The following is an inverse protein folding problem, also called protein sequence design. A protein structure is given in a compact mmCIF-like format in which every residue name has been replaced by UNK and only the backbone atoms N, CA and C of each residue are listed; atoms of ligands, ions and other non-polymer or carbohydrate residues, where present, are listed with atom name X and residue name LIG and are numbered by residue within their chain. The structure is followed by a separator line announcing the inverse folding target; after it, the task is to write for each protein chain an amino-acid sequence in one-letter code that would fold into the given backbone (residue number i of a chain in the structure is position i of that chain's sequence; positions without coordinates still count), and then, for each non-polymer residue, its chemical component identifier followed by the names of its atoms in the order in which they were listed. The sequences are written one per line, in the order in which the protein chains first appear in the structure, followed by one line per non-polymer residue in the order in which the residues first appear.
data_IF_948265331599
#
_entry.id   IF_948265331599
#
_cell.length_a   1.000
_cell.length_b   1.000
_cell.length_c   1.000
_cell.angle_alpha   90.00
_cell.angle_beta   90.00
_cell.angle_gamma   90.00
#
_symmetry.space_group_name_H-M   'P 1'
#
loop_
_entity.id
_entity.type
_entity.pdbx_description
1 polymer ?
#
# COMPACT_ATOMS: atom_id res chain seq x y z
N UNK A 1 1.24 4.58 17.25
CA UNK A 1 0.83 4.32 15.86
C UNK A 1 0.99 5.68 15.26
N UNK A 2 1.69 5.70 14.16
CA UNK A 2 1.66 7.36 13.61
C UNK A 2 0.21 7.19 12.54
N UNK A 3 0.30 8.29 11.65
CA UNK A 3 -0.93 8.95 10.64
C UNK A 3 -1.06 7.59 9.57
N UNK A 4 0.61 7.52 9.30
CA UNK A 4 0.51 6.73 7.92
C UNK A 4 0.10 4.95 8.08
N UNK A 5 0.64 4.37 9.58
CA UNK A 5 0.20 3.32 10.14
C UNK A 5 -1.08 3.00 9.94
N UNK A 6 -1.54 4.27 10.68
CA UNK A 6 -3.15 3.85 10.64
C UNK A 6 -4.19 4.13 9.31
N UNK A 7 -3.29 4.85 8.75
CA UNK A 7 -4.31 4.19 7.38
C UNK A 7 -3.64 3.49 6.87
N UNK A 8 -2.65 2.65 6.54
CA UNK A 8 -2.21 1.21 6.18
C UNK A 8 -2.90 0.34 6.69
N UNK A 9 -3.18 0.74 8.37
CA UNK A 9 -4.28 -0.38 8.83
C UNK A 9 -5.49 -0.50 8.26
N UNK A 10 -6.33 0.98 8.18
CA UNK A 10 -7.64 0.55 7.55
C UNK A 10 -7.41 0.22 6.23
N UNK A 11 -6.45 0.77 5.35
CA UNK A 11 -6.27 0.39 4.14
C UNK A 11 -6.55 -1.53 3.87
N UNK A 12 -5.82 -1.92 4.94
CA UNK A 12 -6.14 -3.59 5.12
C UNK A 12 -7.07 -4.01 4.96
N UNK A 13 -7.58 -3.40 6.05
CA UNK A 13 -8.86 -3.74 6.48
C UNK A 13 -9.97 -3.76 5.87
N UNK A 14 -9.73 -3.26 4.48
CA UNK A 14 -10.45 -2.79 3.06
C UNK A 14 -9.72 -4.03 1.73
N UNK A 15 -9.28 -4.55 2.44
CA UNK A 15 -8.12 -5.95 1.62
C UNK A 15 -7.07 -5.17 0.58
N UNK A 16 -6.59 -4.23 0.92
CA UNK A 16 -5.39 -3.32 0.00
C UNK A 16 -4.50 -4.66 0.49
N UNK A 17 -3.52 -4.85 -0.41
CA UNK A 17 -2.12 -5.35 -0.29
C UNK A 17 -1.32 -4.35 0.35
N UNK A 18 -0.13 -4.54 0.52
CA UNK A 18 1.16 -3.79 0.90
C UNK A 18 1.64 -3.35 -1.16
N UNK A 19 1.54 -4.50 -1.44
CA UNK A 19 1.67 -4.33 -3.05
C UNK A 19 1.13 -4.08 -4.03
N UNK A 20 -0.67 -3.75 -3.76
CA UNK A 20 -1.68 -3.04 -4.51
C UNK A 20 -1.30 -1.46 -4.10
N UNK A 21 -1.00 -1.27 -2.94
CA UNK A 21 -0.82 0.51 -1.90
C UNK A 21 0.23 0.92 -2.88
N UNK A 22 1.61 0.24 -3.23
CA UNK A 22 3.30 0.78 -3.19
C UNK A 22 2.63 0.96 -4.79
N UNK A 23 2.20 -0.46 -5.54
CA UNK A 23 1.83 0.14 -6.92
C UNK A 23 0.78 1.00 -7.32
N UNK A 24 -0.35 1.82 -6.80
CA UNK A 24 -0.86 2.84 -6.84
C UNK A 24 -0.18 4.27 -6.02
N UNK A 25 0.91 4.06 -5.41
CA UNK A 25 1.92 5.13 -4.97
C UNK A 25 3.09 5.54 -5.79
N UNK A 26 3.24 4.71 -6.99
CA UNK A 26 4.78 4.47 -7.95
C UNK A 26 5.78 4.49 -6.71
N UNK A 27 5.93 3.23 -5.73
CA UNK A 27 6.83 3.14 -4.99
C UNK A 27 6.98 1.61 -5.04
N UNK A 28 7.79 1.05 -3.85
CA UNK A 28 8.35 -0.59 -3.73
C UNK A 28 7.58 -0.90 -2.70
N UNK A 29 7.01 -2.22 -2.90
CA UNK A 29 6.12 -2.55 -1.74
C UNK A 29 6.80 -2.41 -0.49
N UNK A 30 8.31 -3.28 -0.74
CA UNK A 30 9.28 -2.77 0.89
C UNK A 30 9.37 -1.08 1.27
N UNK A 31 9.18 -0.45 0.72
CA UNK A 31 9.43 0.80 1.30
C UNK A 31 7.80 1.11 1.97
N UNK A 32 6.61 0.81 1.54
CA UNK A 32 5.30 0.49 2.35
C UNK A 32 5.23 -0.41 3.60
N UNK A 33 6.01 -1.59 3.34
CA UNK A 33 6.19 -2.00 4.57
C UNK A 33 6.96 -1.81 5.77
N UNK A 34 8.59 -0.64 5.33
CA UNK A 34 9.00 -0.07 6.60
C UNK A 34 8.20 0.95 7.22
N UNK A 35 7.34 1.47 6.28
CA UNK A 35 6.28 2.15 7.02
C UNK A 35 5.21 1.69 7.81
N UNK A 36 5.07 0.65 7.54
CA UNK A 36 4.13 0.21 8.33
C UNK A 36 4.70 -0.51 9.76
N UNK A 37 5.86 -1.13 9.40
CA UNK A 37 6.45 -1.63 10.65
C UNK A 37 7.16 -0.62 11.49
N UNK A 38 6.93 1.10 11.13
CA UNK A 38 7.53 1.88 11.42
C UNK A 38 8.74 2.64 12.23
N UNK A 39 9.68 1.60 10.92
CA UNK A 39 11.07 1.83 10.93
C UNK A 39 11.47 3.11 10.12
N UNK A 40 10.14 3.44 9.18
CA UNK A 40 10.77 4.81 8.43
C UNK A 40 8.97 5.66 8.02
N UNK A 41 9.10 6.94 8.38
CA UNK A 41 8.40 7.35 7.56
C UNK A 41 8.33 8.50 6.46
N UNK A 42 7.93 8.55 5.70
CA UNK A 42 7.52 8.91 4.43
C UNK A 42 8.16 10.49 4.38
N UNK A 43 9.03 11.05 3.61
CA UNK A 43 9.63 12.37 3.51
C UNK A 43 8.44 13.47 3.05
N UNK A 44 7.82 12.78 1.90
CA UNK A 44 6.22 13.61 1.70
C UNK A 44 5.35 13.29 2.26
N UNK A 45 5.23 13.25 3.49
CA UNK A 45 4.26 12.30 4.45
C UNK A 45 2.42 13.34 4.49
N UNK A 46 2.52 14.12 3.67
CA UNK A 46 1.58 15.45 3.38
C UNK A 46 0.73 14.74 2.03
N UNK A 47 1.79 14.16 1.26
CA UNK A 47 1.30 13.54 -0.22
C UNK A 47 1.29 11.81 -0.09
N UNK A 48 1.72 11.40 0.65
CA UNK A 48 1.49 10.24 0.89
C UNK A 48 0.18 9.70 1.50
N UNK A 49 0.04 10.46 2.89
CA UNK A 49 -1.54 10.23 3.65
C UNK A 49 -2.78 11.16 2.26
N UNK A 50 -2.45 11.74 1.31
CA UNK A 50 -3.45 12.37 0.74
C UNK A 50 -3.59 11.27 -0.52
N UNK A 51 -2.79 10.60 -0.34
CA UNK A 51 -2.63 9.68 -1.72
C UNK A 51 -3.41 7.84 -1.11
N UNK A 52 -3.11 7.82 0.41
CA UNK A 52 -3.90 7.07 1.04
C UNK A 52 -5.56 7.03 1.13
N UNK A 53 -5.33 8.25 1.58
CA UNK A 53 -6.94 8.74 2.14
C UNK A 53 -7.86 8.46 0.55
N UNK A 54 -7.50 8.91 -0.66
CA UNK A 54 -8.11 8.78 -1.61
C UNK A 54 -8.27 6.85 -2.26
N UNK A 55 -7.17 5.96 -1.30
CA UNK A 55 -6.94 4.82 -1.61
C UNK A 55 -8.09 4.41 -0.89
N UNK A 56 -8.56 4.55 0.60
CA UNK A 56 -9.69 4.71 1.45
C UNK A 56 -10.70 5.28 0.34
N UNK A 57 -11.18 5.72 -0.68
CA UNK A 57 -12.52 5.82 -0.43
C UNK A 57 -12.97 4.85 -2.18
N UNK A 58 -11.66 4.53 -2.38
CA UNK A 58 -11.48 3.25 -3.73
C UNK A 58 -11.64 1.89 -3.18
N UNK A 59 -12.33 0.84 -4.02
CA UNK A 59 -12.64 -0.36 -3.95
C UNK A 59 -10.71 -0.96 -3.98
N UNK A 60 -10.68 -1.89 -3.03
CA UNK A 60 -9.19 -2.84 -3.51
C UNK A 60 -9.29 -3.74 -4.94
N UNK A 61 -8.10 -3.56 -5.28
CA UNK A 61 -7.70 -4.71 -6.60
C UNK A 61 -8.22 -6.20 -6.22
N UNK A 62 -8.59 -6.97 -7.48
CA UNK A 62 -8.34 -8.29 -6.51
C UNK A 62 -6.87 -8.75 -6.30
N UNK A 63 -6.88 -9.63 -5.20
CA UNK A 63 -5.66 -9.90 -4.77
C UNK A 63 -4.98 -10.91 -5.59
N UNK A 64 -5.20 -11.39 -5.62
CA UNK A 64 -4.95 -12.50 -6.60
C UNK A 64 -3.89 -12.25 -7.76
N UNK A 65 -4.28 -11.04 -8.40
CA UNK A 65 -3.61 -10.14 -9.40
C UNK A 65 -2.27 -9.90 -9.22
N UNK A 66 -2.21 -9.80 -7.93
CA UNK A 66 -0.25 -9.52 -7.31
C UNK A 66 -0.02 -10.44 -6.82
N UNK A 67 -0.87 -11.57 -6.93
CA UNK A 67 0.13 -13.20 -6.32
C UNK A 67 0.43 -13.45 -7.28
N UNK A 68 0.27 -13.18 -8.76
CA UNK A 68 0.44 -14.05 -10.01
C UNK A 68 1.44 -12.97 -10.76
N UNK A 69 1.56 -11.89 -10.70
CA UNK A 69 2.74 -10.82 -11.00
C UNK A 69 4.10 -11.77 -11.14
N UNK A 70 3.91 -12.99 -10.79
CA UNK A 70 4.88 -13.46 -11.11
C UNK A 70 4.82 -14.37 -11.73
N UNK A 71 4.15 -15.02 -12.29
CA UNK A 71 4.15 -15.43 -12.70
C UNK A 71 4.22 -15.89 -14.25
N UNK A 72 3.76 -15.32 -13.54
CA UNK A 72 3.97 -15.47 -14.75
C UNK A 72 4.17 -15.80 -15.09
N UNK A 73 4.22 -15.75 -14.90
CA UNK A 73 4.34 -15.74 -15.76
C UNK A 73 4.24 -16.78 -16.50
N UNK A 74 4.25 -16.91 -16.13
CA UNK A 74 4.67 -17.36 -17.16
C UNK A 74 4.28 -17.65 -17.26
N UNK A 75 3.93 -17.57 -17.86
CA UNK A 75 3.82 -17.62 -18.39
C UNK A 75 3.72 -18.30 -18.18
#
# INVERSE_FOLDING_TARGET
MNDVQLRLEKLKKKRWTLAAIADRMGTKWVTVKRWENGERYPALSGAVIMAMDQLLTEKAPLKRRYAYNEPSVRA
#
